data_IF_623497133656
#
_entry.id   IF_623497133656
#
_cell.length_a   1.000
_cell.length_b   1.000
_cell.length_c   1.000
_cell.angle_alpha   90.00
_cell.angle_beta   90.00
_cell.angle_gamma   90.00
#
_symmetry.space_group_name_H-M   'P 1'
#
loop_
_entity.id
_entity.type
_entity.pdbx_description
1 polymer ?
#
# COMPACT_ATOMS: atom_id res chain seq x y z
N UNK A 1 13.43 -11.83 -27.44
CA UNK A 1 13.31 -12.36 -25.91
C UNK A 1 14.63 -11.30 -25.32
N UNK A 2 14.17 -10.99 -23.95
CA UNK A 2 14.62 -9.37 -23.55
C UNK A 2 15.95 -10.15 -22.22
N UNK A 3 17.03 -10.24 -22.47
CA UNK A 3 19.01 -10.98 -21.53
C UNK A 3 17.73 -10.04 -19.89
N UNK A 4 17.18 -8.95 -20.25
CA UNK A 4 17.37 -8.84 -18.70
C UNK A 4 16.27 -9.08 -17.85
N UNK A 5 15.38 -10.07 -18.68
CA UNK A 5 14.45 -10.87 -17.64
C UNK A 5 15.08 -12.13 -16.94
N UNK A 6 16.02 -12.65 -17.86
CA UNK A 6 16.81 -13.63 -16.70
C UNK A 6 17.72 -13.62 -15.40
N UNK A 7 18.09 -12.34 -15.10
CA UNK A 7 18.72 -11.59 -13.98
C UNK A 7 18.11 -11.97 -12.35
N UNK A 8 16.71 -11.44 -12.66
CA UNK A 8 16.19 -11.61 -11.30
C UNK A 8 15.53 -12.98 -11.45
N UNK A 9 15.58 -13.73 -11.82
CA UNK A 9 15.20 -15.52 -11.68
C UNK A 9 15.95 -16.42 -10.84
N UNK A 10 17.06 -16.01 -10.88
CA UNK A 10 18.82 -17.19 -10.56
C UNK A 10 19.44 -15.80 -9.72
N UNK A 11 18.96 -14.84 -9.13
CA UNK A 11 19.42 -14.16 -8.16
C UNK A 11 18.80 -14.80 -6.59
N UNK A 12 19.93 -15.44 -5.75
CA UNK A 12 18.44 -15.88 -4.65
C UNK A 12 18.24 -14.56 -4.48
N UNK A 13 16.74 -14.49 -3.93
CA UNK A 13 16.39 -13.16 -3.59
C UNK A 13 16.81 -12.80 -2.41
N UNK A 14 17.14 -11.00 -2.53
CA UNK A 14 17.86 -11.24 -1.19
C UNK A 14 16.54 -10.80 0.19
N UNK A 15 16.40 -12.13 0.28
CA UNK A 15 16.19 -12.54 2.14
C UNK A 15 16.68 -10.96 2.44
N UNK A 16 15.24 -10.62 2.58
CA UNK A 16 16.02 -8.70 3.34
C UNK A 16 17.00 -9.66 4.99
N UNK A 17 17.94 -9.40 5.83
CA UNK A 17 18.91 -9.87 6.66
C UNK A 17 17.33 -10.36 7.76
N UNK A 18 16.23 -9.84 7.94
CA UNK A 18 15.14 -9.54 9.04
C UNK A 18 14.79 -10.98 9.25
N UNK A 19 14.81 -11.65 7.53
CA UNK A 19 13.60 -13.10 7.85
C UNK A 19 14.01 -14.09 8.03
N UNK A 20 15.69 -14.91 8.52
CA UNK A 20 16.21 -15.64 9.02
C UNK A 20 15.40 -15.75 10.61
N UNK A 21 14.47 -16.53 10.46
CA UNK A 21 13.74 -17.07 11.52
C UNK A 21 12.21 -16.46 12.05
N UNK A 22 11.79 -15.71 11.62
CA UNK A 22 10.50 -15.06 11.56
C UNK A 22 9.27 -15.91 11.13
N UNK A 23 8.37 -16.61 11.61
CA UNK A 23 7.18 -17.31 10.58
C UNK A 23 6.80 -16.23 10.06
N UNK A 24 7.08 -16.83 8.56
CA UNK A 24 6.15 -15.95 7.33
C UNK A 24 4.73 -15.88 7.53
N UNK A 25 4.50 -14.33 8.30
CA UNK A 25 3.11 -14.36 8.67
C UNK A 25 2.78 -13.60 7.31
N UNK A 26 1.59 -14.56 7.28
CA UNK A 26 0.91 -13.90 5.80
C UNK A 26 0.36 -12.82 5.60
N UNK A 27 1.68 -12.45 4.97
CA UNK A 27 1.89 -10.56 4.91
C UNK A 27 0.97 -10.16 3.17
N UNK A 28 -0.02 -9.39 3.29
CA UNK A 28 -1.01 -9.05 2.90
C UNK A 28 -0.40 -7.35 2.03
N UNK A 29 0.46 -7.32 0.89
CA UNK A 29 0.49 -6.14 0.10
C UNK A 29 -0.54 -5.43 -0.58
N UNK A 30 -1.05 -4.43 0.13
CA UNK A 30 -2.34 -3.23 -1.04
C UNK A 30 -2.05 -2.15 -1.40
N UNK A 31 -2.33 -2.23 -2.94
CA UNK A 31 -1.83 -0.76 -3.30
C UNK A 31 -3.11 0.11 -3.62
N UNK A 32 -3.75 0.89 -2.66
CA UNK A 32 -4.51 1.63 -2.85
C UNK A 32 -3.86 2.70 -3.94
N UNK A 33 -4.22 2.86 -5.35
CA UNK A 33 -4.28 3.56 -6.51
C UNK A 33 -5.05 4.97 -6.40
N UNK A 34 -4.57 6.30 -5.99
CA UNK A 34 -5.12 7.24 -6.36
C UNK A 34 -5.28 8.33 -7.51
N UNK A 35 -6.06 8.87 -7.02
CA UNK A 35 -6.12 10.37 -8.33
C UNK A 35 -6.67 11.36 -7.35
N UNK A 36 -5.67 12.86 -7.42
CA UNK A 36 -6.11 13.95 -6.46
C UNK A 36 -7.22 14.47 -7.56
N UNK A 37 -8.48 14.84 -6.47
CA UNK A 37 -9.48 14.99 -7.45
C UNK A 37 -9.32 17.26 -6.99
N UNK A 38 -10.25 17.62 -7.90
CA UNK A 38 -9.97 19.18 -8.21
C UNK A 38 -10.52 19.72 -6.43
N UNK A 39 -11.27 19.46 -5.65
CA UNK A 39 -11.07 19.85 -4.26
C UNK A 39 -10.48 19.61 -3.71
N UNK A 40 -9.49 18.81 -3.73
CA UNK A 40 -8.36 18.52 -3.04
C UNK A 40 -7.06 19.85 -3.89
N UNK A 41 -7.17 19.46 -4.84
CA UNK A 41 -6.16 20.40 -5.57
C UNK A 41 -6.63 22.26 -5.52
N UNK A 42 -7.67 22.70 -5.55
CA UNK A 42 -7.96 23.69 -4.86
C UNK A 42 -7.53 24.21 -3.76
N UNK A 43 -7.39 23.44 -2.64
CA UNK A 43 -6.72 23.63 -1.31
C UNK A 43 -5.52 24.57 -0.83
N UNK A 44 -4.86 25.35 -0.83
CA UNK A 44 -3.51 25.80 -0.12
C UNK A 44 -2.81 24.47 0.69
N UNK A 45 -1.60 24.60 0.57
CA UNK A 45 -0.50 23.39 1.35
C UNK A 45 -0.88 23.71 2.66
N UNK A 46 -1.21 24.82 3.19
CA UNK A 46 -1.37 24.74 4.65
C UNK A 46 -3.20 23.95 5.07
N UNK A 47 -3.69 24.35 4.11
CA UNK A 47 -5.00 23.32 4.34
C UNK A 47 -4.82 21.86 4.15
N UNK A 48 -3.91 21.74 3.26
CA UNK A 48 -3.96 19.79 2.94
C UNK A 48 -3.09 19.37 4.17
N UNK A 49 -2.35 20.44 4.49
CA UNK A 49 -1.11 20.03 6.27
C UNK A 49 -2.43 20.02 7.30
N UNK A 50 -3.60 20.85 7.37
CA UNK A 50 -4.05 20.78 8.52
C UNK A 50 -4.94 19.76 8.52
N UNK A 51 -5.49 19.04 7.08
CA UNK A 51 -5.86 17.78 7.11
C UNK A 51 -5.42 16.52 7.09
N UNK A 52 -4.20 16.43 6.81
CA UNK A 52 -3.43 15.65 7.09
C UNK A 52 -3.07 15.40 8.80
N UNK A 53 -2.60 16.02 8.95
CA UNK A 53 -2.48 16.07 10.59
C UNK A 53 -4.15 16.13 11.58
N UNK A 54 -4.67 16.38 10.98
CA UNK A 54 -6.13 15.92 11.85
C UNK A 54 -6.56 15.47 11.78
N UNK A 55 -6.97 14.60 10.79
CA UNK A 55 -7.92 13.07 10.57
C UNK A 55 -6.81 11.97 9.65
N UNK A 56 -5.55 12.13 8.97
CA UNK A 56 -5.26 11.20 8.13
C UNK A 56 -4.17 10.37 9.08
N UNK A 57 -3.72 11.25 9.67
CA UNK A 57 -1.86 11.03 10.49
C UNK A 57 -2.85 9.95 11.99
N UNK A 58 -3.46 10.82 12.55
CA UNK A 58 -4.30 10.01 13.59
C UNK A 58 -4.92 8.80 13.34
N UNK A 59 -5.96 8.70 12.30
CA UNK A 59 -6.23 7.84 11.83
C UNK A 59 -5.18 6.27 11.27
N UNK A 60 -4.18 6.52 10.27
CA UNK A 60 -2.99 5.81 10.38
C UNK A 60 -1.99 5.52 11.57
N UNK A 61 -2.09 6.72 12.37
CA UNK A 61 -1.29 5.95 13.74
C UNK A 61 -2.39 5.17 14.46
N UNK A 62 -3.83 5.19 14.58
CA UNK A 62 -4.77 3.88 15.09
C UNK A 62 -4.26 2.38 14.76
N UNK A 63 -3.91 2.38 13.28
CA UNK A 63 -3.94 0.99 12.28
C UNK A 63 -2.09 1.00 12.63
N UNK A 64 -1.33 1.69 13.10
CA UNK A 64 0.32 1.53 12.98
C UNK A 64 1.19 0.04 13.53
N UNK A 65 -0.02 -0.56 14.48
CA UNK A 65 0.45 -1.78 15.24
C UNK A 65 0.30 -3.33 14.59
N UNK A 66 -0.98 -2.88 13.35
CA UNK A 66 -1.00 -3.94 12.16
C UNK A 66 -0.86 -3.98 10.92
N UNK A 67 -1.11 -2.85 10.74
CA UNK A 67 -0.95 -2.22 9.03
C UNK A 67 0.08 -1.56 8.43
N UNK A 68 1.09 -1.27 8.53
CA UNK A 68 2.31 -0.73 8.08
C UNK A 68 2.28 0.29 6.87
N UNK A 69 1.82 1.77 6.89
CA UNK A 69 1.16 2.47 5.32
C UNK A 69 2.25 3.15 5.61
N UNK A 70 2.53 3.45 3.94
CA UNK A 70 3.80 4.07 3.24
C UNK A 70 2.87 5.05 2.01
N UNK A 71 3.16 6.26 2.03
CA UNK A 71 2.65 7.22 0.72
C UNK A 71 3.32 7.65 0.04
N UNK A 72 3.11 7.42 -1.32
CA UNK A 72 4.01 7.72 -2.56
C UNK A 72 3.09 9.09 -3.52
N UNK A 73 4.11 9.51 -4.00
CA UNK A 73 4.14 10.71 -5.11
C UNK A 73 4.22 9.98 -6.57
N UNK A 74 3.08 10.26 -7.10
CA UNK A 74 2.80 9.45 -8.59
C UNK A 74 2.81 10.68 -9.50
N UNK A 75 2.62 11.55 -9.02
CA UNK A 75 2.00 12.54 -10.07
C UNK A 75 2.64 13.17 -10.89
N UNK A 76 3.95 13.34 -11.51
CA UNK A 76 5.51 13.51 -12.28
C UNK A 76 5.16 12.14 -12.92
N UNK A 77 4.90 10.95 -12.54
CA UNK A 77 5.25 9.81 -13.34
C UNK A 77 4.41 9.09 -14.25
N UNK A 78 2.85 9.16 -13.71
CA UNK A 78 1.65 8.55 -13.69
C UNK A 78 0.92 9.55 -14.53
N UNK A 79 -0.06 9.73 -15.48
CA UNK A 79 -0.92 10.51 -16.05
C UNK A 79 -2.53 10.78 -15.33
N UNK A 80 -2.99 9.01 -14.54
CA UNK A 80 -3.98 9.14 -14.20
C UNK A 80 -3.71 8.18 -12.53
N UNK A 81 -3.06 8.44 -11.82
CA UNK A 81 -2.62 8.00 -10.59
C UNK A 81 -1.73 8.88 -10.19
N UNK A 82 -2.22 10.12 -9.36
CA UNK A 82 -1.31 11.07 -8.62
C UNK A 82 -0.47 10.29 -7.36
N UNK A 83 -1.10 9.49 -6.65
CA UNK A 83 -0.66 9.16 -5.29
C UNK A 83 -0.76 7.63 -4.75
N UNK A 84 -0.36 6.61 -4.67
CA UNK A 84 -0.60 5.61 -3.58
C UNK A 84 0.06 5.39 -2.29
N UNK A 85 -0.50 4.36 -1.70
CA UNK A 85 -0.62 4.25 -0.74
C UNK A 85 -0.30 2.89 -1.13
N UNK A 86 0.59 1.93 -0.09
CA UNK A 86 1.27 0.95 0.21
C UNK A 86 0.76 0.30 1.63
N UNK A 87 0.06 -0.61 1.65
CA UNK A 87 -0.03 -0.93 3.36
C UNK A 87 0.69 -2.31 3.14
N UNK A 88 0.80 -3.23 4.09
CA UNK A 88 1.43 -4.08 4.29
C UNK A 88 1.03 -3.98 5.76
N UNK A 89 -0.36 -5.79 5.99
CA UNK A 89 -0.89 -6.10 7.00
C UNK A 89 -0.82 -7.68 7.37
N UNK A 90 -0.69 -8.61 8.37
CA UNK A 90 -1.73 -9.92 8.09
C UNK A 90 -3.10 -9.89 8.95
N UNK A 91 -3.63 -8.82 9.01
CA UNK A 91 -4.81 -8.50 9.84
C UNK A 91 -5.82 -7.63 8.72
N UNK A 92 -6.32 -8.23 7.76
CA UNK A 92 -7.66 -7.68 6.85
C UNK A 92 -8.27 -7.28 7.73
N UNK A 93 -8.84 -7.62 8.55
CA UNK A 93 -10.11 -6.89 9.47
C UNK A 93 -9.53 -5.29 9.67
N UNK A 94 -8.18 -4.86 10.33
CA UNK A 94 -7.71 -4.02 10.75
C UNK A 94 -7.88 -2.89 9.21
N UNK A 95 -7.24 -3.89 8.30
CA UNK A 95 -7.15 -2.92 7.35
C UNK A 95 -8.51 -2.71 6.60
N UNK A 96 -10.02 -3.82 6.75
CA UNK A 96 -11.11 -3.00 6.46
C UNK A 96 -11.85 -1.94 7.18
N UNK A 97 -11.19 -1.68 8.76
CA UNK A 97 -11.89 -1.15 9.40
C UNK A 97 -11.26 0.20 8.86
N UNK A 98 -9.96 0.27 8.99
CA UNK A 98 -8.95 2.04 8.56
C UNK A 98 -9.62 2.04 7.33
N UNK A 99 -9.90 1.01 5.94
CA UNK A 99 -10.64 1.94 4.98
C UNK A 99 -12.03 2.46 5.02
N UNK A 100 -12.74 1.95 6.30
CA UNK A 100 -14.43 2.39 6.32
C UNK A 100 -13.83 3.49 6.82
N UNK A 101 -13.32 3.62 7.99
CA UNK A 101 -12.96 4.69 8.74
C UNK A 101 -12.78 5.90 7.70
N UNK A 102 -11.68 5.49 6.92
CA UNK A 102 -10.99 6.88 5.97
C UNK A 102 -12.15 7.24 4.55
N UNK A 103 -13.44 6.25 4.75
CA UNK A 103 -14.56 6.14 3.72
C UNK A 103 -15.38 7.74 4.31
N UNK A 104 -15.49 7.56 5.89
CA UNK A 104 -16.07 8.32 6.55
C UNK A 104 -15.18 10.04 6.98
N UNK A 105 -14.28 10.22 6.08
CA UNK A 105 -13.90 11.68 6.08
C UNK A 105 -13.38 12.20 4.50
N UNK A 106 -13.36 13.68 4.30
CA UNK A 106 -13.41 13.98 3.42
C UNK A 106 -12.43 13.38 2.64
N UNK A 107 -11.81 12.84 2.13
CA UNK A 107 -10.85 11.81 1.35
C UNK A 107 -11.77 11.36 0.27
N UNK A 108 -13.09 10.27 1.17
CA UNK A 108 -13.70 10.02 0.32
C UNK A 108 -15.26 10.46 0.22
N UNK A 109 -15.32 11.36 1.12
CA UNK A 109 -16.66 12.03 1.61
C UNK A 109 -17.66 13.37 0.39
N UNK A 110 -16.18 14.00 0.23
CA UNK A 110 -15.72 15.37 -0.52
C UNK A 110 -14.93 15.31 -1.46
N UNK A 111 -14.87 14.28 -2.19
CA UNK A 111 -13.77 13.02 -2.84
C UNK A 111 -12.47 13.99 -3.22
N UNK A 112 -11.94 13.81 -1.88
CA UNK A 112 -10.34 14.67 -1.96
C UNK A 112 -9.65 14.08 -2.99
N UNK A 113 -10.09 12.53 -3.09
CA UNK A 113 -8.79 11.22 -3.58
C UNK A 113 -9.89 10.80 -4.20
N UNK A 114 -9.85 10.18 -5.74
CA UNK A 114 -10.49 9.20 -6.24
C UNK A 114 -10.00 7.87 -6.14
N UNK A 115 -10.42 7.01 -5.47
CA UNK A 115 -9.88 5.39 -5.21
C UNK A 115 -10.01 4.90 -7.10
N UNK A 116 -9.14 5.25 -7.54
CA UNK A 116 -8.92 4.36 -9.03
C UNK A 116 -8.87 2.71 -9.02
N UNK A 117 -8.26 1.94 -8.24
CA UNK A 117 -8.09 0.41 -8.01
C UNK A 117 -7.54 0.37 -6.53
N UNK A 118 -7.42 -1.10 -6.68
CA UNK A 118 -7.03 -1.68 -5.38
C UNK A 118 -6.66 -3.10 -5.95
N UNK A 119 -4.96 -3.25 -5.50
CA UNK A 119 -3.92 -4.04 -6.03
C UNK A 119 -3.59 -4.76 -4.47
N UNK A 120 -4.16 -6.22 -4.26
CA UNK A 120 -4.01 -7.06 -3.29
C UNK A 120 -3.49 -8.52 -3.82
N UNK A 121 -2.02 -7.83 -3.18
CA UNK A 121 -0.76 -9.10 -3.83
C UNK A 121 -0.42 -9.93 -2.21
N UNK A 122 0.12 -10.52 -1.91
CA UNK A 122 0.44 -11.66 -1.16
C UNK A 122 2.36 -11.69 -1.04
N UNK A 123 3.23 -11.63 -0.80
CA UNK A 123 4.77 -11.48 -0.87
C UNK A 123 5.79 -12.24 -0.91
N UNK A 124 5.77 -13.25 -2.20
CA UNK A 124 6.52 -13.79 -2.32
C UNK A 124 5.63 -15.35 -2.16
N UNK A 125 4.11 -15.29 -2.44
CA UNK A 125 3.46 -16.33 -2.26
C UNK A 125 3.71 -17.99 -3.32
N UNK A 126 4.69 -17.78 -4.15
CA UNK A 126 4.92 -18.30 -4.88
C UNK A 126 5.85 -19.63 -4.28
N UNK A 127 6.82 -19.28 -3.34
CA UNK A 127 7.73 -20.12 -2.24
C UNK A 127 6.71 -21.16 -1.12
N UNK A 128 5.60 -20.45 -0.80
CA UNK A 128 4.30 -21.29 -0.62
C UNK A 128 4.15 -22.78 -1.31
N UNK A 129 4.01 -21.99 -2.77
CA UNK A 129 3.42 -23.13 -3.76
C UNK A 129 4.73 -24.10 -3.86
N UNK A 130 5.63 -23.58 -4.13
CA UNK A 130 6.56 -24.59 -4.43
C UNK A 130 7.33 -25.72 -2.99
N UNK A 131 7.20 -25.17 -1.80
CA UNK A 131 7.38 -26.05 -0.65
C UNK A 131 6.06 -27.37 -0.81
N UNK A 132 4.62 -27.08 -1.21
CA UNK A 132 3.47 -27.83 -1.22
C UNK A 132 3.57 -28.81 -2.30
N UNK A 133 4.53 -28.09 -3.09
CA UNK A 133 5.00 -29.21 -4.42
C UNK A 133 7.00 -30.06 -4.25
N UNK A 134 6.83 -29.97 -3.08
CA UNK A 134 8.46 -30.43 -2.69
C UNK A 134 9.53 -29.49 -3.90
N UNK A 135 9.48 -28.33 -4.60
CA UNK A 135 10.03 -27.82 -4.84
C UNK A 135 11.60 -26.88 -4.27
N UNK A 136 12.09 -27.03 -4.31
CA UNK A 136 13.22 -26.72 -3.32
C UNK A 136 14.02 -25.16 -3.94
#
# INVERSE_FOLDING_TARGET
MNPYLLTYVNAPSPVSPHLAGKKMMENYSILLLLDAQPDWLAKSRPERADFYHSYLQPLFHQYASTCRIRLFDSEFFHARISDFILIETSNLADYQDLIEQLRDTAFYSVPYFAVRDIIVAKENAFLEYNARQGIA
#
